data_IF_335994369311
#
_entry.id   IF_335994369311
#
_cell.length_a   1.000
_cell.length_b   1.000
_cell.length_c   1.000
_cell.angle_alpha   90.00
_cell.angle_beta   90.00
_cell.angle_gamma   90.00
#
_symmetry.space_group_name_H-M   'P 1'
#
loop_
_entity.id
_entity.type
_entity.pdbx_description
1 polymer ?
#
# COMPACT_ATOMS: atom_id res chain seq x y z
N UNK A 1 38.54 47.50 -53.02
CA UNK A 1 38.45 46.73 -51.95
C UNK A 1 38.41 47.64 -50.96
N UNK A 2 37.50 48.30 -49.93
CA UNK A 2 37.15 49.01 -48.62
C UNK A 2 35.66 48.42 -47.96
N UNK A 3 35.71 47.74 -47.14
CA UNK A 3 34.34 47.60 -46.41
C UNK A 3 34.43 47.30 -44.51
N UNK A 4 35.02 48.41 -43.83
CA UNK A 4 35.16 47.75 -42.77
C UNK A 4 34.00 47.69 -41.84
N UNK A 5 34.04 46.86 -41.10
CA UNK A 5 32.89 46.24 -40.29
C UNK A 5 32.76 46.93 -39.21
N UNK A 6 32.53 48.57 -38.90
CA UNK A 6 31.80 48.72 -37.60
C UNK A 6 31.17 47.50 -36.19
N UNK A 7 31.74 47.51 -35.23
CA UNK A 7 31.08 46.84 -34.64
C UNK A 7 30.69 47.72 -33.46
N UNK A 8 29.45 47.69 -33.82
CA UNK A 8 28.18 48.77 -32.64
C UNK A 8 28.58 47.59 -31.24
N UNK A 9 28.55 48.65 -30.47
CA UNK A 9 28.73 48.12 -29.18
C UNK A 9 27.40 47.93 -27.97
N UNK A 10 26.62 47.15 -28.35
CA UNK A 10 25.44 47.13 -27.28
C UNK A 10 25.59 47.23 -25.93
N UNK A 11 24.43 48.62 -26.06
CA UNK A 11 24.84 49.21 -24.55
C UNK A 11 24.28 48.34 -23.40
N UNK A 12 24.09 48.55 -22.25
CA UNK A 12 23.82 47.57 -21.36
C UNK A 12 22.05 47.65 -21.03
N UNK A 13 21.57 48.14 -21.32
CA UNK A 13 20.11 48.55 -21.33
C UNK A 13 19.89 47.95 -22.52
N UNK A 14 20.20 47.64 -23.90
CA UNK A 14 19.96 47.19 -24.56
C UNK A 14 20.09 45.23 -24.65
N UNK A 15 21.31 45.27 -24.08
CA UNK A 15 22.05 43.63 -23.14
C UNK A 15 20.57 42.96 -22.71
N UNK A 16 19.81 43.74 -21.95
CA UNK A 16 19.19 43.47 -20.52
C UNK A 16 17.83 43.18 -21.16
N UNK A 17 17.19 44.19 -22.12
CA UNK A 17 16.12 43.98 -23.24
C UNK A 17 15.82 43.03 -24.06
N UNK A 18 17.46 42.52 -24.29
CA UNK A 18 17.50 41.34 -25.00
C UNK A 18 17.29 40.06 -23.98
N UNK A 19 17.97 40.26 -22.91
CA UNK A 19 17.95 38.77 -22.03
C UNK A 19 16.48 38.63 -21.48
N UNK A 20 15.78 39.37 -21.14
CA UNK A 20 14.02 39.33 -21.04
C UNK A 20 13.35 39.13 -22.17
N UNK A 21 13.66 39.17 -23.33
CA UNK A 21 13.51 38.99 -24.88
C UNK A 21 13.01 37.17 -24.60
N UNK A 22 14.47 36.86 -24.97
CA UNK A 22 15.22 35.41 -25.02
C UNK A 22 14.61 34.56 -23.58
N UNK A 23 14.22 35.16 -22.57
CA UNK A 23 13.68 34.21 -20.91
C UNK A 23 12.31 34.16 -22.18
N UNK A 24 11.53 35.53 -22.41
CA UNK A 24 9.67 35.23 -22.77
C UNK A 24 10.20 34.38 -24.16
N UNK A 25 10.92 34.24 -25.23
CA UNK A 25 11.31 33.09 -26.07
C UNK A 25 11.35 31.70 -25.88
N UNK A 26 12.16 31.67 -24.47
CA UNK A 26 12.13 30.39 -23.96
C UNK A 26 11.07 29.55 -23.73
N UNK A 27 10.22 30.72 -22.79
CA UNK A 27 9.32 30.21 -22.11
C UNK A 27 8.28 29.97 -23.43
N UNK A 28 7.96 30.37 -24.33
CA UNK A 28 7.10 29.99 -25.28
C UNK A 28 7.48 28.52 -25.94
N UNK A 29 8.77 28.53 -26.08
CA UNK A 29 8.89 27.47 -26.93
C UNK A 29 8.99 26.38 -26.37
N UNK A 30 9.10 26.35 -24.74
CA UNK A 30 8.85 25.79 -23.67
C UNK A 30 7.26 24.78 -24.09
N UNK A 31 6.16 25.90 -23.75
CA UNK A 31 4.99 25.80 -24.20
C UNK A 31 4.39 24.87 -25.35
N UNK A 32 5.02 25.07 -26.02
CA UNK A 32 4.89 24.65 -27.72
C UNK A 32 5.79 22.98 -27.66
N UNK A 33 7.03 22.70 -27.13
CA UNK A 33 7.36 21.91 -26.93
C UNK A 33 6.39 20.65 -25.86
N UNK A 34 5.93 21.43 -24.54
CA UNK A 34 5.23 19.98 -23.96
C UNK A 34 4.30 20.26 -24.44
N UNK A 35 3.09 20.89 -25.41
CA UNK A 35 1.76 20.88 -26.33
C UNK A 35 2.06 19.72 -27.18
N UNK A 36 3.68 19.41 -27.75
CA UNK A 36 3.93 18.42 -29.08
C UNK A 36 3.67 17.09 -28.32
N UNK A 37 4.48 17.41 -27.17
CA UNK A 37 4.75 16.19 -26.33
C UNK A 37 3.90 15.52 -25.88
N UNK A 38 2.58 16.21 -25.67
CA UNK A 38 1.28 15.57 -25.11
C UNK A 38 -0.11 14.76 -26.44
N UNK A 39 0.84 14.65 -27.77
CA UNK A 39 0.22 14.36 -28.73
C UNK A 39 0.59 12.43 -28.66
N UNK A 40 0.12 11.95 -29.76
CA UNK A 40 0.40 10.36 -29.69
C UNK A 40 -0.26 9.24 -28.57
N UNK A 41 0.37 8.16 -28.73
CA UNK A 41 0.20 6.98 -28.11
C UNK A 41 0.61 7.15 -26.06
N UNK A 42 -0.05 6.45 -25.32
CA UNK A 42 0.15 6.49 -23.80
C UNK A 42 1.62 5.76 -23.85
N UNK A 43 1.94 5.09 -24.42
CA UNK A 43 3.84 4.96 -24.41
C UNK A 43 4.73 5.94 -24.64
N UNK A 44 4.37 6.45 -26.18
CA UNK A 44 5.02 8.03 -26.78
C UNK A 44 5.16 9.01 -26.11
N UNK A 45 3.79 8.91 -25.31
CA UNK A 45 3.87 10.56 -24.64
C UNK A 45 4.68 10.31 -23.42
N UNK A 46 4.68 9.20 -22.59
CA UNK A 46 5.95 8.90 -21.50
C UNK A 46 7.07 9.74 -21.90
N UNK A 47 7.36 8.68 -22.89
CA UNK A 47 9.03 8.75 -23.92
C UNK A 47 9.35 9.97 -24.59
N UNK A 48 8.42 10.83 -25.09
CA UNK A 48 8.36 12.18 -25.35
C UNK A 48 8.69 13.26 -24.57
N UNK A 49 7.45 13.20 -23.42
CA UNK A 49 7.74 14.05 -22.22
C UNK A 49 9.24 14.27 -21.51
N UNK A 50 9.64 12.75 -21.09
CA UNK A 50 10.99 12.82 -20.33
C UNK A 50 11.96 13.45 -21.34
N UNK A 51 11.84 13.56 -22.80
CA UNK A 51 12.94 14.13 -23.06
C UNK A 51 12.19 15.73 -23.37
N UNK A 52 11.52 15.95 -23.74
CA UNK A 52 11.23 17.40 -23.87
C UNK A 52 11.66 18.11 -22.44
N UNK A 53 11.49 17.22 -21.22
CA UNK A 53 12.12 17.95 -19.80
C UNK A 53 13.67 17.90 -19.58
N UNK A 54 14.15 17.46 -20.37
CA UNK A 54 15.67 16.87 -20.33
C UNK A 54 15.98 17.89 -21.29
N UNK A 55 15.88 17.81 -22.31
CA UNK A 55 15.95 19.30 -23.36
C UNK A 55 15.51 20.62 -23.15
N UNK A 56 14.27 21.11 -22.25
CA UNK A 56 14.21 22.08 -21.54
C UNK A 56 15.26 22.44 -20.78
N UNK A 57 15.59 21.47 -19.99
CA UNK A 57 16.46 21.84 -18.70
C UNK A 57 18.08 22.28 -19.42
N UNK A 58 18.56 21.80 -20.46
CA UNK A 58 19.43 21.96 -21.35
C UNK A 58 19.61 23.57 -21.59
N UNK A 59 18.50 23.64 -22.48
CA UNK A 59 18.60 24.89 -23.09
C UNK A 59 18.54 26.41 -21.74
N UNK A 60 17.36 25.94 -20.57
CA UNK A 60 17.23 27.31 -19.70
C UNK A 60 19.25 26.92 -18.90
N UNK A 61 19.68 26.05 -18.73
CA UNK A 61 21.28 26.17 -18.37
C UNK A 61 22.41 26.92 -19.38
N UNK A 62 22.01 26.73 -20.65
CA UNK A 62 22.60 27.29 -21.46
C UNK A 62 22.57 28.43 -21.28
N UNK A 63 21.22 29.11 -21.16
CA UNK A 63 20.44 30.69 -21.58
C UNK A 63 21.11 31.18 -20.58
N UNK A 64 20.93 30.87 -19.32
CA UNK A 64 21.64 31.38 -18.08
C UNK A 64 23.17 31.65 -17.86
N UNK A 65 23.93 30.66 -18.97
CA UNK A 65 25.36 30.51 -18.42
C UNK A 65 25.74 31.77 -19.41
N UNK A 66 25.16 31.89 -20.75
CA UNK A 66 25.61 32.99 -21.45
C UNK A 66 25.07 34.49 -20.64
N UNK A 67 23.85 34.78 -20.59
CA UNK A 67 23.45 35.74 -19.83
C UNK A 67 23.92 36.22 -18.47
N UNK A 68 24.58 35.47 -17.95
CA UNK A 68 25.76 35.28 -17.09
C UNK A 68 26.98 35.10 -17.37
N UNK A 69 28.01 34.61 -18.30
CA UNK A 69 29.32 35.11 -18.74
C UNK A 69 29.06 36.99 -19.75
N UNK A 70 27.58 37.41 -20.53
CA UNK A 70 27.82 38.54 -20.56
C UNK A 70 27.59 39.58 -19.76
N UNK A 71 26.89 39.34 -19.00
CA UNK A 71 27.20 40.05 -17.58
C UNK A 71 28.66 40.33 -16.51
N UNK A 72 28.81 39.16 -16.37
CA UNK A 72 30.44 39.25 -16.04
C UNK A 72 31.04 39.99 -17.03
N UNK A 73 31.31 40.22 -18.62
CA UNK A 73 32.09 40.50 -19.45
C UNK A 73 32.00 42.39 -19.46
N UNK A 74 30.93 42.61 -18.76
CA UNK A 74 30.66 43.72 -18.40
C UNK A 74 30.93 44.56 -17.54
N UNK A 75 31.51 43.73 -16.85
CA UNK A 75 32.24 44.21 -15.09
C UNK A 75 31.12 43.65 -13.85
N UNK A 76 29.97 43.09 -14.08
CA UNK A 76 29.13 42.78 -13.44
C UNK A 76 29.85 41.50 -12.91
N UNK A 77 30.85 41.83 -11.52
CA UNK A 77 31.21 40.72 -10.87
C UNK A 77 30.44 40.43 -9.29
N UNK A 78 29.83 39.25 -9.53
CA UNK A 78 29.24 38.48 -7.92
C UNK A 78 30.30 38.59 -7.04
N UNK A 79 30.06 39.66 -6.18
CA UNK A 79 30.87 39.65 -5.17
C UNK A 79 30.04 39.59 -3.96
N UNK A 80 29.83 38.72 -3.48
CA UNK A 80 28.77 38.40 -2.03
C UNK A 80 29.67 38.02 -1.14
N UNK A 81 29.72 39.74 -0.59
CA UNK A 81 30.84 40.18 0.62
C UNK A 81 29.89 40.08 1.66
N UNK A 82 28.88 39.48 2.54
CA UNK A 82 28.35 39.60 3.68
C UNK A 82 29.73 40.22 4.88
N UNK A 83 29.30 41.52 4.78
CA UNK A 83 30.02 42.30 6.10
C UNK A 83 29.76 43.80 5.83
N UNK A 84 28.31 44.07 6.65
CA UNK A 84 27.99 45.05 6.89
C UNK A 84 29.11 46.18 8.51
N UNK A 85 29.45 47.00 7.75
CA UNK A 85 29.94 48.13 8.71
C UNK A 85 29.70 49.20 7.70
N UNK A 86 29.06 50.29 8.30
CA UNK A 86 28.95 51.80 8.14
C UNK A 86 29.62 52.44 7.61
N UNK A 87 29.28 53.04 6.24
CA UNK A 87 29.42 54.65 6.20
C UNK A 87 28.33 55.51 4.98
N UNK A 88 27.65 56.49 4.99
CA UNK A 88 27.69 56.94 4.12
C UNK A 88 28.37 57.37 2.14
N UNK A 89 27.11 56.86 1.57
CA UNK A 89 26.48 58.42 0.42
C UNK A 89 26.30 57.43 -0.82
N UNK A 90 25.41 57.99 -1.45
CA UNK A 90 25.03 57.88 -2.41
C UNK A 90 24.08 56.50 -2.99
N UNK A 91 23.14 56.98 -3.36
CA UNK A 91 21.49 56.19 -4.24
C UNK A 91 21.85 55.55 -5.45
N UNK A 92 22.11 54.11 -5.50
CA UNK A 92 21.98 53.04 -6.33
C UNK A 92 22.27 51.37 -5.70
N UNK A 93 21.36 51.07 -4.53
CA UNK A 93 22.17 50.15 -3.65
C UNK A 93 20.40 49.02 -4.31
N UNK A 94 19.21 49.91 -4.67
CA UNK A 94 18.27 49.00 -4.59
C UNK A 94 17.37 48.07 -6.24
N UNK A 95 18.68 48.51 -7.29
CA UNK A 95 17.98 48.07 -8.57
C UNK A 95 18.67 46.90 -8.54
N UNK A 96 19.75 46.41 -7.99
CA UNK A 96 20.62 44.81 -8.18
C UNK A 96 19.73 43.84 -7.88
N UNK A 97 18.99 43.78 -6.23
CA UNK A 97 18.55 42.67 -5.97
C UNK A 97 16.87 42.65 -6.68
N UNK A 98 16.61 43.96 -7.01
CA UNK A 98 15.11 44.34 -7.87
C UNK A 98 15.57 43.15 -9.42
N UNK A 99 16.88 43.45 -9.79
CA UNK A 99 16.99 42.81 -11.32
C UNK A 99 17.42 41.23 -11.39
N UNK A 100 17.99 40.60 -10.57
CA UNK A 100 18.08 39.46 -9.91
C UNK A 100 16.48 38.84 -8.96
N UNK A 101 15.78 39.15 -8.60
CA UNK A 101 14.34 39.25 -8.25
C UNK A 101 13.54 38.93 -9.85
N UNK A 102 13.68 39.95 -10.66
CA UNK A 102 13.54 40.14 -12.06
C UNK A 102 13.43 38.83 -12.82
N UNK A 103 14.71 38.22 -12.86
CA UNK A 103 15.27 37.12 -13.55
C UNK A 103 15.29 36.06 -12.78
N UNK A 104 14.60 35.70 -11.32
CA UNK A 104 14.39 34.56 -10.52
C UNK A 104 12.65 34.30 -10.93
N UNK A 105 12.30 35.15 -11.86
CA UNK A 105 10.42 34.68 -12.17
C UNK A 105 9.52 34.70 -10.97
N UNK A 106 9.92 35.76 -9.54
CA UNK A 106 9.29 35.65 -9.02
C UNK A 106 8.82 37.41 -8.94
N UNK A 107 7.31 37.37 -9.60
CA UNK A 107 7.03 38.49 -9.61
C UNK A 107 6.56 39.08 -8.67
N UNK A 108 7.36 40.42 -8.56
CA UNK A 108 6.96 41.64 -6.93
C UNK A 108 6.31 42.18 -7.78
N UNK A 109 4.80 41.87 -7.91
CA UNK A 109 3.85 43.41 -8.07
C UNK A 109 3.47 43.69 -6.39
N UNK A 110 4.41 44.85 -5.60
CA UNK A 110 3.92 45.51 -4.76
C UNK A 110 2.99 46.64 -5.31
N UNK A 111 1.57 46.25 -5.63
CA UNK A 111 0.52 47.02 -5.73
C UNK A 111 -0.13 46.72 -4.86
N UNK A 112 -0.64 46.89 -3.73
CA UNK A 112 -1.72 46.94 -2.32
C UNK A 112 -3.30 47.51 -3.39
N UNK A 113 -3.81 46.54 -4.37
CA UNK A 113 -5.07 46.84 -4.99
C UNK A 113 -6.13 45.52 -4.51
N UNK A 114 -6.24 45.70 -3.95
CA UNK A 114 -7.65 44.45 -3.03
C UNK A 114 -7.86 43.59 -4.65
N UNK A 115 -7.07 42.93 -5.50
CA UNK A 115 -7.74 42.56 -6.39
C UNK A 115 -8.33 41.09 -5.99
N UNK A 116 -9.78 40.97 -6.08
CA UNK A 116 -10.79 39.76 -5.77
C UNK A 116 -10.47 38.74 -6.53
N UNK A 117 -10.12 37.62 -5.87
CA UNK A 117 -9.69 36.23 -6.60
C UNK A 117 -10.53 36.27 -8.02
N UNK A 118 -9.75 35.98 -8.94
CA UNK A 118 -10.47 36.08 -10.21
C UNK A 118 -11.17 35.11 -10.20
N UNK A 119 -12.75 34.70 -10.75
CA UNK A 119 -13.73 34.13 -11.27
C UNK A 119 -13.45 32.35 -11.28
N UNK A 120 -11.93 32.47 -11.92
CA UNK A 120 -11.67 31.12 -11.98
C UNK A 120 -11.07 30.73 -11.24
N UNK A 121 -9.78 31.40 -10.05
CA UNK A 121 -9.35 31.12 -8.61
C UNK A 121 -10.35 30.89 -8.06
N UNK A 122 -11.78 31.42 -7.79
CA UNK A 122 -12.93 31.05 -7.03
C UNK A 122 -13.53 30.05 -7.49
N UNK A 123 -13.53 29.29 -8.74
CA UNK A 123 -14.03 28.23 -9.23
C UNK A 123 -13.28 26.66 -8.77
N UNK A 124 -11.89 27.08 -8.62
CA UNK A 124 -10.75 26.16 -8.35
C UNK A 124 -11.28 26.00 -6.64
N UNK A 125 -11.01 27.14 -5.99
CA UNK A 125 -11.26 27.11 -4.69
C UNK A 125 -12.66 26.14 -3.96
N UNK A 126 -13.19 26.72 -4.48
CA UNK A 126 -14.89 25.60 -4.63
C UNK A 126 -14.68 24.47 -4.98
N UNK A 127 -14.52 24.04 -6.42
CA UNK A 127 -13.59 22.91 -6.66
C UNK A 127 -13.06 21.94 -5.39
N UNK A 128 -12.07 22.49 -4.73
CA UNK A 128 -10.84 21.66 -4.11
C UNK A 128 -11.89 21.63 -2.40
N UNK A 129 -12.72 22.65 -2.18
CA UNK A 129 -13.54 22.63 -0.97
C UNK A 129 -14.57 21.35 -0.84
N UNK A 130 -15.27 21.33 -2.54
CA UNK A 130 -16.13 20.35 -2.47
C UNK A 130 -15.29 18.87 -2.97
N UNK A 131 -14.50 18.60 -3.27
CA UNK A 131 -13.54 17.96 -3.06
C UNK A 131 -13.17 17.24 -1.82
N UNK A 132 -12.41 18.14 -1.15
CA UNK A 132 -12.32 17.77 0.25
C UNK A 132 -13.36 17.47 1.48
N UNK A 133 -14.64 18.11 0.96
CA UNK A 133 -15.70 17.81 2.11
C UNK A 133 -16.46 16.40 1.33
N UNK A 134 -15.79 16.47 0.49
CA UNK A 134 -16.18 14.39 -0.16
C UNK A 134 -15.62 13.29 -0.01
N UNK A 135 -14.20 13.78 0.47
CA UNK A 135 -13.10 12.84 0.60
C UNK A 135 -13.32 12.96 1.92
N UNK A 136 -13.80 13.62 3.16
CA UNK A 136 -14.34 14.02 4.53
C UNK A 136 -15.17 13.02 4.71
N UNK A 137 -16.22 13.29 3.95
CA UNK A 137 -17.84 12.63 3.56
C UNK A 137 -17.20 10.94 3.94
N UNK A 138 -16.84 10.74 2.41
CA UNK A 138 -16.45 9.47 2.72
C UNK A 138 -15.46 8.39 3.35
N UNK A 139 -14.56 9.38 4.07
CA UNK A 139 -13.57 8.62 4.78
C UNK A 139 -14.48 8.94 6.67
N UNK A 140 -15.45 9.62 6.72
CA UNK A 140 -16.15 9.80 7.94
C UNK A 140 -17.01 8.97 8.01
N UNK A 141 -17.88 7.84 6.67
CA UNK A 141 -18.84 6.80 6.44
C UNK A 141 -17.85 5.75 6.73
N UNK A 142 -16.44 5.87 5.65
CA UNK A 142 -15.80 4.32 6.28
C UNK A 142 -15.18 4.07 7.37
N UNK A 143 -15.59 5.55 8.47
CA UNK A 143 -14.64 4.82 9.88
C UNK A 143 -15.83 4.83 10.69
N UNK A 144 -17.14 4.90 10.07
CA UNK A 144 -18.62 4.44 11.11
C UNK A 144 -18.51 2.88 10.61
N UNK A 145 -18.14 2.17 9.14
CA UNK A 145 -18.44 1.05 9.20
C UNK A 145 -17.59 0.20 9.54
N UNK A 146 -17.92 -0.62 10.50
CA UNK A 146 -17.24 -1.28 11.65
C UNK A 146 -17.63 -2.80 11.07
N UNK A 147 -15.91 -3.15 10.62
CA UNK A 147 -15.47 -3.92 9.62
C UNK A 147 -16.14 -5.25 10.38
N UNK A 148 -16.60 -6.51 9.41
CA UNK A 148 -17.39 -7.44 9.98
C UNK A 148 -15.92 -8.27 11.09
N UNK A 149 -14.69 -8.42 10.32
CA UNK A 149 -13.49 -8.78 10.72
C UNK A 149 -13.87 -8.13 12.30
N UNK A 150 -13.77 -6.75 12.80
CA UNK A 150 -13.41 -6.65 13.76
C UNK A 150 -14.47 -6.80 14.98
N UNK A 151 -16.09 -6.91 14.25
CA UNK A 151 -17.10 -7.87 15.09
C UNK A 151 -16.80 -8.77 15.61
N UNK A 152 -16.37 -9.67 14.58
CA UNK A 152 -16.16 -10.82 14.72
C UNK A 152 -14.99 -11.54 15.81
N UNK A 153 -13.90 -10.97 15.74
CA UNK A 153 -12.40 -10.68 16.94
C UNK A 153 -13.00 -10.04 17.88
N UNK A 154 -13.92 -9.24 18.06
CA UNK A 154 -14.47 -8.89 19.47
C UNK A 154 -15.20 -9.93 20.03
N UNK A 155 -16.38 -10.28 19.23
CA UNK A 155 -16.91 -11.61 19.91
C UNK A 155 -16.17 -13.00 20.24
N UNK A 156 -15.03 -13.02 19.63
CA UNK A 156 -14.42 -14.58 19.94
C UNK A 156 -13.02 -13.90 21.20
N UNK A 157 -12.76 -12.54 21.29
CA UNK A 157 -12.31 -11.89 22.47
C UNK A 157 -12.90 -12.16 23.73
N UNK A 158 -14.18 -11.60 23.55
CA UNK A 158 -14.62 -11.13 24.31
C UNK A 158 -15.21 -13.11 25.03
N UNK A 159 -15.11 -14.23 24.19
CA UNK A 159 -15.29 -15.34 24.89
C UNK A 159 -14.31 -16.20 25.07
N UNK A 160 -12.88 -15.27 24.57
CA UNK A 160 -11.90 -16.23 25.32
C UNK A 160 -11.30 -15.73 26.86
N UNK A 161 -11.22 -14.09 26.21
CA UNK A 161 -10.56 -13.55 27.69
C UNK A 161 -11.36 -14.61 29.08
N UNK A 162 -12.37 -14.38 29.56
CA UNK A 162 -12.91 -15.04 31.16
C UNK A 162 -12.30 -16.66 30.92
N UNK A 163 -11.73 -17.35 29.74
CA UNK A 163 -11.10 -18.52 30.01
C UNK A 163 -9.28 -18.66 30.18
N UNK A 164 -9.13 -17.39 30.11
CA UNK A 164 -7.46 -16.72 29.85
C UNK A 164 -6.70 -17.16 28.82
N UNK A 165 -7.76 -17.49 28.00
CA UNK A 165 -7.17 -18.17 26.06
C UNK A 165 -7.16 -16.95 25.50
N UNK A 166 -6.54 -16.70 24.70
CA UNK A 166 -5.62 -15.57 23.27
C UNK A 166 -5.76 -16.54 22.12
N UNK A 167 -5.93 -15.59 20.91
CA UNK A 167 -5.43 -16.03 19.52
C UNK A 167 -4.38 -16.09 19.55
N UNK A 168 -3.81 -17.09 19.09
CA UNK A 168 -1.99 -17.13 18.11
C UNK A 168 -2.00 -17.17 16.35
N UNK A 169 -1.99 -15.93 16.20
CA UNK A 169 -1.61 -15.66 15.14
C UNK A 169 -1.22 -16.91 14.13
N UNK A 170 -1.83 -17.71 12.89
CA UNK A 170 -1.46 -18.55 12.05
C UNK A 170 -1.21 -17.52 10.46
N UNK A 171 -0.28 -18.42 9.78
CA UNK A 171 0.01 -17.33 8.44
C UNK A 171 -1.81 -17.72 7.46
N UNK A 172 -2.11 -16.75 7.49
CA UNK A 172 -2.99 -16.69 6.31
C UNK A 172 -2.86 -17.26 4.87
N UNK A 173 -2.49 -19.05 4.82
CA UNK A 173 -2.19 -19.62 3.99
C UNK A 173 -3.38 -20.79 3.72
N UNK A 174 -3.64 -21.55 2.24
CA UNK A 174 -4.28 -22.25 2.64
C UNK A 174 -4.06 -23.61 3.22
N UNK A 175 -2.95 -23.39 4.13
CA UNK A 175 -2.54 -24.65 5.30
C UNK A 175 -2.83 -23.93 6.41
N UNK A 176 -3.54 -23.01 7.15
CA UNK A 176 -4.13 -22.38 7.98
C UNK A 176 -4.46 -23.03 9.19
N UNK A 177 -5.47 -24.50 8.21
CA UNK A 177 -5.95 -25.47 10.08
C UNK A 177 -4.72 -26.36 10.40
N UNK A 178 -4.24 -26.98 9.43
CA UNK A 178 -3.10 -27.88 9.60
C UNK A 178 -1.96 -27.13 10.74
N UNK A 179 -1.84 -26.18 10.29
CA UNK A 179 -0.37 -25.11 10.90
C UNK A 179 -1.18 -24.75 12.04
N UNK A 180 -2.57 -24.46 12.38
CA UNK A 180 -3.06 -23.96 13.59
C UNK A 180 -2.77 -25.74 14.86
N UNK A 181 -3.12 -27.01 13.90
CA UNK A 181 -3.05 -28.33 14.99
C UNK A 181 -1.54 -28.54 14.85
N UNK A 182 -0.74 -28.27 13.78
CA UNK A 182 0.27 -28.31 14.16
C UNK A 182 1.17 -26.94 15.40
N UNK A 183 0.93 -26.07 15.29
CA UNK A 183 0.92 -24.99 16.59
C UNK A 183 0.74 -25.61 17.82
N UNK A 184 -0.25 -26.06 18.10
CA UNK A 184 -1.02 -26.76 18.95
C UNK A 184 -0.45 -28.04 19.57
N UNK A 185 -0.11 -28.40 19.41
CA UNK A 185 0.91 -29.69 19.21
C UNK A 185 2.32 -29.46 20.06
N UNK A 186 2.82 -28.44 19.11
CA UNK A 186 4.27 -27.70 19.14
C UNK A 186 4.01 -27.25 21.35
N UNK A 187 2.96 -26.82 21.02
CA UNK A 187 2.91 -25.89 22.60
C UNK A 187 2.60 -26.53 23.38
N UNK A 188 2.60 -28.17 23.20
CA UNK A 188 2.25 -29.13 24.29
C UNK A 188 3.44 -29.68 24.10
N UNK A 189 4.45 -29.67 23.23
CA UNK A 189 5.43 -31.00 23.52
C UNK A 189 6.89 -30.09 23.67
N UNK A 190 6.78 -29.19 24.83
CA UNK A 190 7.67 -27.95 25.04
C UNK A 190 8.34 -27.55 23.34
N UNK A 191 7.80 -27.25 22.13
CA UNK A 191 8.21 -26.39 21.47
C UNK A 191 8.20 -26.86 19.94
N UNK A 192 8.39 -28.24 19.82
CA UNK A 192 8.43 -28.69 19.12
C UNK A 192 7.24 -29.72 18.66
N UNK A 193 6.44 -29.74 17.23
CA UNK A 193 5.49 -30.45 16.93
C UNK A 193 5.99 -31.86 16.56
N UNK A 194 5.60 -32.99 17.30
CA UNK A 194 5.89 -34.68 16.17
C UNK A 194 5.49 -34.53 14.81
N UNK A 195 4.36 -33.88 14.45
CA UNK A 195 3.63 -33.94 13.38
C UNK A 195 3.97 -32.44 12.50
N UNK A 196 4.47 -32.03 10.96
CA UNK A 196 4.30 -30.77 10.40
C UNK A 196 2.96 -31.13 9.65
N UNK A 197 2.78 -29.53 9.34
CA UNK A 197 1.35 -29.96 8.60
C UNK A 197 1.26 -30.57 7.56
N UNK A 198 2.39 -30.65 6.53
CA UNK A 198 2.55 -32.05 5.76
C UNK A 198 1.67 -33.11 5.95
N UNK A 199 2.36 -33.57 6.83
CA UNK A 199 2.26 -35.32 7.63
C UNK A 199 0.92 -34.83 8.23
N UNK A 200 0.03 -33.63 9.10
CA UNK A 200 -1.35 -33.53 9.38
C UNK A 200 -2.01 -34.18 8.19
N UNK A 201 -2.11 -33.49 6.71
CA UNK A 201 -2.45 -33.30 5.56
C UNK A 201 -2.64 -35.00 5.22
N UNK A 202 -1.71 -35.66 5.06
CA UNK A 202 -1.83 -37.01 4.50
C UNK A 202 -2.05 -37.66 5.46
N UNK A 203 -2.18 -37.20 7.17
CA UNK A 203 -2.67 -38.69 7.95
C UNK A 203 -4.07 -38.20 8.31
N UNK A 204 -4.53 -36.98 7.67
CA UNK A 204 -6.35 -36.77 7.59
C UNK A 204 -6.54 -37.49 6.35
N UNK A 205 -6.12 -37.52 5.40
CA UNK A 205 -6.49 -37.78 3.75
C UNK A 205 -6.37 -39.39 4.27
N UNK A 206 -5.61 -40.09 4.84
CA UNK A 206 -5.37 -41.49 4.79
C UNK A 206 -6.40 -41.69 5.81
N UNK A 207 -6.68 -41.41 6.73
CA UNK A 207 -7.87 -41.77 7.82
C UNK A 207 -9.30 -41.57 7.27
N UNK A 208 -9.51 -40.28 6.57
CA UNK A 208 -10.82 -40.42 6.17
C UNK A 208 -11.12 -41.37 4.54
N UNK A 209 -10.03 -41.87 3.68
CA UNK A 209 -10.23 -42.95 3.60
C UNK A 209 -10.49 -44.63 3.64
N UNK A 210 -9.58 -44.65 4.52
CA UNK A 210 -9.78 -45.72 5.59
C UNK A 210 -11.19 -45.90 6.65
N UNK A 211 -11.80 -45.04 6.71
CA UNK A 211 -13.19 -44.87 7.38
C UNK A 211 -14.25 -44.02 6.30
N UNK A 212 -14.45 -44.02 5.13
CA UNK A 212 -14.79 -44.10 3.57
C UNK A 212 -16.73 -43.76 4.46
N UNK A 213 -16.79 -44.17 4.99
CA UNK A 213 -18.12 -44.86 5.03
C UNK A 213 -19.03 -43.54 6.02
N UNK A 214 -17.78 -42.90 7.11
CA UNK A 214 -18.11 -41.87 7.83
C UNK A 214 -18.13 -40.73 7.81
N UNK A 215 -17.70 -40.72 6.41
CA UNK A 215 -17.48 -39.32 6.04
C UNK A 215 -17.93 -38.95 4.64
N UNK A 216 -18.21 -39.93 4.02
CA UNK A 216 -18.99 -39.42 3.13
C UNK A 216 -20.34 -39.06 3.18
N UNK A 217 -21.09 -39.53 3.73
CA UNK A 217 -22.45 -38.64 3.93
C UNK A 217 -22.27 -36.81 4.08
N UNK A 218 -21.61 -37.05 4.81
CA UNK A 218 -21.27 -35.30 5.23
C UNK A 218 -20.09 -34.61 3.91
N UNK A 219 -19.51 -35.05 3.55
CA UNK A 219 -18.77 -34.54 2.42
C UNK A 219 -19.75 -34.42 0.63
N UNK A 220 -20.82 -34.96 0.81
CA UNK A 220 -21.80 -35.21 -0.31
C UNK A 220 -23.08 -34.34 0.08
N UNK A 221 -23.45 -33.91 1.63
CA UNK A 221 -23.74 -32.65 1.55
C UNK A 221 -23.13 -31.48 1.81
N UNK A 222 -21.65 -31.62 1.17
CA UNK A 222 -21.67 -30.22 1.52
C UNK A 222 -21.21 -29.51 -0.32
N UNK A 223 -21.02 -31.07 -1.18
CA UNK A 223 -20.42 -30.89 -2.52
C UNK A 223 -21.97 -30.95 -3.18
N UNK A 224 -22.99 -31.33 -2.92
CA UNK A 224 -24.19 -31.39 -3.46
C UNK A 224 -24.05 -30.26 -4.57
N UNK A 225 -24.23 -29.25 -4.83
CA UNK A 225 -24.35 -28.66 -6.05
C UNK A 225 -23.09 -28.55 -7.00
N UNK A 226 -21.52 -29.58 -6.92
CA UNK A 226 -20.51 -29.46 -7.94
C UNK A 226 -21.23 -30.58 -8.89
N UNK A 227 -21.28 -29.89 -10.02
CA UNK A 227 -21.78 -30.55 -11.34
C UNK A 227 -20.47 -31.57 -11.94
N UNK A 228 -19.92 -32.53 -11.04
CA UNK A 228 -18.58 -33.12 -10.65
C UNK A 228 -19.13 -34.43 -11.69
N UNK A 229 -18.38 -34.99 -12.57
CA UNK A 229 -18.83 -36.11 -13.42
C UNK A 229 -18.07 -37.15 -12.71
N UNK A 230 -19.09 -38.31 -12.10
CA UNK A 230 -18.19 -39.36 -12.00
C UNK A 230 -19.16 -39.78 -10.21
N UNK A 231 -19.06 -40.71 -9.85
CA UNK A 231 -19.37 -41.35 -8.30
C UNK A 231 -18.85 -40.91 -7.26
N UNK A 232 -20.09 -40.86 -6.25
CA UNK A 232 -19.46 -40.23 -4.80
C UNK A 232 -18.25 -40.58 -4.65
N UNK A 233 -17.69 -41.86 -4.46
CA UNK A 233 -16.92 -42.36 -4.40
C UNK A 233 -15.67 -42.27 -4.88
N UNK A 234 -15.72 -41.70 -6.30
CA UNK A 234 -14.49 -41.11 -7.40
C UNK A 234 -13.83 -39.39 -6.64
N UNK A 235 -15.12 -39.08 -6.67
CA UNK A 235 -15.40 -37.60 -6.00
C UNK A 235 -14.63 -37.38 -4.54
N UNK A 236 -15.17 -38.28 -3.44
CA UNK A 236 -14.47 -38.58 -2.16
C UNK A 236 -12.76 -38.70 -2.83
N UNK A 237 -12.17 -40.03 -3.26
CA UNK A 237 -10.98 -40.00 -3.34
C UNK A 237 -10.39 -38.87 -3.66
N UNK A 238 -10.97 -38.49 -4.81
CA UNK A 238 -10.49 -36.76 -5.56
C UNK A 238 -10.31 -35.93 -4.28
N UNK A 239 -10.89 -35.74 -3.72
CA UNK A 239 -11.19 -34.89 -2.15
C UNK A 239 -10.10 -35.09 -1.59
N UNK A 240 -9.95 -36.46 -1.13
CA UNK A 240 -8.59 -36.86 -0.20
C UNK A 240 -7.28 -36.84 -0.73
N UNK A 241 -7.30 -36.88 -2.20
CA UNK A 241 -5.82 -36.37 -2.81
C UNK A 241 -5.74 -34.82 -2.95
N UNK A 242 -6.53 -33.97 -2.96
CA UNK A 242 -6.33 -32.33 -2.95
C UNK A 242 -6.26 -31.58 -1.68
N UNK A 243 -6.44 -32.85 -0.37
CA UNK A 243 -6.58 -32.80 1.19
C UNK A 243 -5.04 -33.05 1.46
N UNK A 244 -4.23 -34.10 0.62
CA UNK A 244 -3.10 -34.08 1.22
C UNK A 244 -1.85 -33.49 0.01
N UNK A 245 -2.45 -33.35 -1.14
CA UNK A 245 -1.53 -33.08 -1.73
C UNK A 245 -1.15 -31.46 -2.61
N UNK A 246 -2.50 -30.73 -1.83
CA UNK A 246 -2.31 -29.37 -2.16
C UNK A 246 -2.74 -28.30 -1.14
N UNK A 247 -2.69 -27.32 -1.18
CA UNK A 247 -2.98 -26.27 -0.48
C UNK A 247 -4.95 -25.93 -0.13
N UNK A 248 -5.64 -26.88 -0.68
CA UNK A 248 -7.11 -27.22 -0.17
C UNK A 248 -7.12 -26.70 1.10
N UNK A 249 -8.04 -25.51 1.64
CA UNK A 249 -8.92 -25.37 2.98
C UNK A 249 -8.90 -26.55 3.74
N UNK A 250 -8.76 -26.54 4.94
CA UNK A 250 -9.68 -27.81 5.57
C UNK A 250 -10.85 -27.29 6.44
N UNK A 251 -11.62 -28.34 6.30
CA UNK A 251 -12.91 -28.25 7.01
C UNK A 251 -12.99 -29.01 8.27
N UNK A 252 -14.27 -29.12 8.71
CA UNK A 252 -15.04 -30.23 10.08
C UNK A 252 -14.40 -31.04 9.26
N UNK A 253 -14.47 -32.12 8.08
CA UNK A 253 -13.75 -33.79 8.07
C UNK A 253 -12.54 -33.31 8.35
N UNK A 254 -10.98 -32.97 7.61
CA UNK A 254 -10.59 -33.14 7.84
C UNK A 254 -9.66 -32.79 9.71
N UNK A 255 -10.81 -32.47 10.18
CA UNK A 255 -10.42 -32.13 12.09
C UNK A 255 -10.99 -33.14 12.47
N UNK A 256 -12.51 -33.57 12.13
CA UNK A 256 -12.76 -34.91 12.59
C UNK A 256 -11.64 -36.37 12.00
N UNK A 257 -11.30 -36.09 10.78
CA UNK A 257 -10.19 -37.07 10.72
C UNK A 257 -8.82 -36.95 11.90
N UNK A 258 -8.26 -35.98 11.88
CA UNK A 258 -7.16 -35.93 12.79
C UNK A 258 -7.73 -35.85 14.36
N UNK A 259 -9.06 -35.69 14.78
CA UNK A 259 -9.11 -36.21 16.13
C UNK A 259 -8.63 -37.04 16.31
N UNK A 260 -8.93 -38.27 15.67
CA UNK A 260 -9.17 -39.59 15.81
C UNK A 260 -6.80 -40.25 15.84
N UNK A 261 -6.77 -39.72 14.22
CA UNK A 261 -5.21 -39.92 14.50
C UNK A 261 -4.62 -39.20 15.13
N UNK A 262 -4.85 -38.23 15.84
CA UNK A 262 -4.00 -37.89 17.10
C UNK A 262 -4.41 -38.45 18.83
N UNK A 263 -5.74 -38.91 18.45
CA UNK A 263 -6.53 -39.37 20.00
C UNK A 263 -6.16 -38.21 20.95
N UNK A 264 -6.79 -36.88 20.48
CA UNK A 264 -6.54 -35.73 21.15
C UNK A 264 -8.39 -35.38 20.76
N UNK A 265 -9.10 -34.61 21.91
CA UNK A 265 -10.02 -34.00 21.80
C UNK A 265 -10.05 -32.68 21.46
N UNK A 266 -10.59 -31.78 20.62
CA UNK A 266 -10.63 -30.77 19.25
C UNK A 266 -11.17 -29.51 19.81
N UNK A 267 -11.05 -28.35 20.27
CA UNK A 267 -12.02 -27.53 20.56
C UNK A 267 -11.84 -26.10 19.72
N UNK A 268 -12.66 -25.92 18.41
CA UNK A 268 -12.58 -25.05 17.77
C UNK A 268 -13.94 -23.68 18.50
N UNK A 269 -13.32 -22.04 18.92
CA UNK A 269 -13.93 -21.69 18.97
C UNK A 269 -14.48 -20.42 17.71
N UNK A 270 -15.51 -19.92 18.07
CA UNK A 270 -15.92 -18.70 16.74
C UNK A 270 -16.99 -17.11 17.27
N UNK A 271 -16.42 -16.19 16.71
CA UNK A 271 -17.36 -15.20 17.34
C UNK A 271 -18.82 -15.23 16.71
N UNK A 272 -18.63 -15.75 15.33
CA UNK A 272 -19.69 -15.68 14.31
C UNK A 272 -20.64 -16.71 14.61
N UNK A 273 -20.40 -18.00 15.60
CA UNK A 273 -20.98 -19.53 15.47
C UNK A 273 -20.68 -20.50 16.73
N UNK A 274 -21.72 -20.81 16.75
CA UNK A 274 -21.33 -21.98 18.02
C UNK A 274 -19.91 -22.44 17.93
N UNK A 275 -19.24 -22.94 19.48
CA UNK A 275 -18.16 -23.53 19.19
C UNK A 275 -18.41 -24.53 18.80
N UNK A 276 -17.56 -25.54 18.11
CA UNK A 276 -17.69 -26.94 17.61
C UNK A 276 -16.17 -27.79 18.39
N UNK A 277 -16.67 -29.04 18.83
CA UNK A 277 -16.10 -30.26 19.76
C UNK A 277 -16.18 -30.93 19.15
N UNK A 278 -14.91 -31.94 18.85
CA UNK A 278 -14.78 -33.19 18.10
C UNK A 278 -13.78 -34.47 19.22
N UNK A 279 -13.85 -35.43 19.06
CA UNK A 279 -12.93 -36.32 19.98
C UNK A 279 -13.60 -35.68 21.36
N UNK A 280 -14.32 -35.98 21.34
CA UNK A 280 -14.99 -36.20 23.71
C UNK A 280 -14.39 -37.37 23.86
N UNK A 281 -14.50 -38.67 23.23
CA UNK A 281 -13.60 -39.82 23.84
C UNK A 281 -12.33 -39.72 24.40
N UNK A 282 -11.56 -38.62 23.62
CA UNK A 282 -9.91 -38.35 23.83
C UNK A 282 -10.26 -37.38 24.83
N UNK A 283 -11.04 -36.72 25.42
CA UNK A 283 -11.15 -35.91 26.50
C UNK A 283 -10.15 -36.27 27.90
N UNK A 284 -8.85 -36.19 27.97
CA UNK A 284 -8.50 -36.68 29.41
C UNK A 284 -8.75 -35.62 30.60
N UNK A 285 -8.14 -36.06 31.74
CA UNK A 285 -8.65 -34.76 32.99
C UNK A 285 -7.59 -34.10 32.95
N UNK A 286 -6.67 -33.86 32.60
CA UNK A 286 -5.28 -32.66 32.64
C UNK A 286 -5.76 -31.88 30.80
N UNK A 287 -6.38 -30.59 30.78
CA UNK A 287 -6.58 -30.28 29.25
C UNK A 287 -5.63 -30.17 28.43
N UNK A 288 -5.79 -31.26 27.81
CA UNK A 288 -5.21 -31.87 26.62
C UNK A 288 -5.93 -31.72 25.38
N UNK A 289 -6.65 -30.58 25.71
CA UNK A 289 -7.37 -29.95 24.15
C UNK A 289 -6.77 -29.19 22.98
N UNK A 290 -6.85 -29.52 21.95
CA UNK A 290 -6.17 -28.53 21.03
C UNK A 290 -6.80 -27.58 20.64
N UNK A 291 -6.84 -26.48 20.88
CA UNK A 291 -7.72 -25.03 20.94
C UNK A 291 -7.47 -24.62 19.37
N UNK A 292 -8.54 -24.07 18.61
CA UNK A 292 -8.47 -23.46 17.54
C UNK A 292 -9.56 -22.03 17.51
N UNK A 293 -9.38 -21.63 16.66
CA UNK A 293 -10.32 -20.10 16.20
C UNK A 293 -10.49 -20.76 14.56
N UNK A 294 -11.91 -20.45 14.85
CA UNK A 294 -12.81 -20.16 13.11
C UNK A 294 -12.96 -18.38 12.81
N UNK A 295 -12.67 -18.12 12.07
CA UNK A 295 -12.99 -16.58 11.76
C UNK A 295 -13.65 -16.80 10.44
N UNK A 296 -14.23 -16.17 10.06
CA UNK A 296 -15.38 -16.01 8.48
C UNK A 296 -14.52 -14.73 7.79
N UNK A 297 -14.12 -13.88 8.37
CA UNK A 297 -14.13 -13.11 7.88
C UNK A 297 -12.29 -12.61 8.29
N UNK A 298 -11.57 -13.10 8.93
CA UNK A 298 -10.45 -12.95 9.10
C UNK A 298 -9.62 -12.47 8.35
N UNK A 299 -9.54 -12.83 6.59
CA UNK A 299 -9.21 -11.89 5.59
C UNK A 299 -10.06 -11.79 4.43
N UNK A 300 -9.00 -10.80 3.16
CA UNK A 300 -10.31 -10.64 2.34
C UNK A 300 -10.60 -11.88 1.34
N UNK A 301 -9.66 -13.48 1.66
CA UNK A 301 -9.94 -14.32 0.89
C UNK A 301 -11.09 -14.92 1.53
N UNK A 302 -11.83 -15.22 3.02
CA UNK A 302 -12.98 -15.28 4.08
C UNK A 302 -12.18 -16.17 5.42
N UNK A 303 -12.68 -17.55 5.20
CA UNK A 303 -12.03 -18.38 6.13
C UNK A 303 -10.88 -18.82 6.73
N UNK A 304 -10.71 -18.50 8.08
CA UNK A 304 -9.31 -18.85 8.83
C UNK A 304 -9.43 -19.68 10.27
N UNK A 305 -8.66 -20.20 9.97
CA UNK A 305 -7.73 -20.85 11.81
C UNK A 305 -6.62 -20.25 11.95
N UNK A 306 -6.88 -20.01 13.38
CA UNK A 306 -5.99 -19.68 13.74
C UNK A 306 -6.43 -20.55 15.64
N UNK A 307 -4.50 -21.07 16.10
CA UNK A 307 -4.54 -21.70 17.35
C UNK A 307 -4.69 -20.73 18.37
N UNK A 308 -5.16 -21.17 19.51
CA UNK A 308 -5.77 -20.83 20.82
C UNK A 308 -5.22 -21.48 21.73
N UNK A 309 -3.93 -20.15 22.54
CA UNK A 309 -3.11 -20.43 23.70
C UNK A 309 -4.27 -19.78 24.74
N UNK A 310 -3.13 -20.47 26.06
CA UNK A 310 -3.34 -19.53 27.54
C UNK A 310 -2.00 -18.53 27.08
N UNK A 311 -3.03 -17.06 27.63
CA UNK A 311 -2.44 -15.95 28.38
C UNK A 311 -1.37 -16.11 29.31
N UNK A 312 -0.25 -16.34 28.72
CA UNK A 312 1.14 -16.58 30.05
C UNK A 312 1.40 -15.46 30.52
N UNK A 313 0.45 -15.41 31.86
CA UNK A 313 0.97 -14.42 32.95
C UNK A 313 2.15 -14.45 33.45
N UNK A 314 2.81 -14.02 32.60
CA UNK A 314 4.56 -13.57 33.21
C UNK A 314 3.47 -12.42 34.38
N UNK A 315 3.95 -12.95 35.63
CA UNK A 315 3.50 -11.70 36.82
C UNK A 315 5.17 -11.46 36.83
N UNK A 316 4.87 -10.14 36.97
CA UNK A 316 6.00 -9.10 37.33
C UNK A 316 6.25 -9.60 38.55
#
# INVERSE_FOLDING_TARGET
MDASQEQQHETVEEMLARHRQEIKQLQNKETEMKKAAAKGSKAEQKAKKKQVEDDISKLSTKLKDKQLKELASQGFSSSSSNNIAKDETTEKKGDIDTLVRAIAGVSVTAQQEHSKPSKSVKRREKRAKEEADREQRIKEEQSHVKSDRMVENAKLEKKLKPLGLTVSEIKPDGHCLYRAVENQLANRSGGASPYTYQNLREMAASYMREHKTDFLPFFLSETEGDSNSGSAEERFEKYCREVESTAAWGSQLELGALTHCLRKHIKVYSGSFPDVEMGKEYRSGDDSSLMLSYHRHAFGLGEHYNSVVLVNNITG
#
